data_IF_952258611296
#
_entry.id   IF_952258611296
#
_cell.length_a   1.000
_cell.length_b   1.000
_cell.length_c   1.000
_cell.angle_alpha   90.00
_cell.angle_beta   90.00
_cell.angle_gamma   90.00
#
_symmetry.space_group_name_H-M   'P 1'
#
loop_
_entity.id
_entity.type
_entity.pdbx_description
1 polymer ?
#
# COMPACT_ATOMS: atom_id res chain seq x y z
N UNK A 1 30.81 -11.82 -15.75
CA UNK A 1 30.16 -11.36 -14.69
C UNK A 1 29.58 -11.66 -14.03
N UNK A 2 28.82 -12.09 -13.06
CA UNK A 2 28.49 -12.11 -12.08
C UNK A 2 27.07 -12.28 -12.36
N UNK A 3 26.02 -13.38 -12.69
CA UNK A 3 24.79 -13.34 -12.91
C UNK A 3 24.09 -12.72 -12.35
N UNK A 4 22.82 -11.87 -12.92
CA UNK A 4 21.57 -10.53 -11.72
C UNK A 4 20.74 -10.89 -12.04
N UNK A 5 20.13 -10.96 -11.14
CA UNK A 5 18.79 -11.07 -11.20
C UNK A 5 18.13 -9.47 -10.62
N UNK A 6 17.52 -8.97 -11.64
CA UNK A 6 16.83 -7.92 -10.81
C UNK A 6 15.50 -8.00 -11.39
N UNK A 7 14.83 -7.82 -10.28
CA UNK A 7 12.78 -6.91 -10.12
C UNK A 7 12.72 -6.28 -9.79
N UNK A 8 11.70 -5.65 -10.58
CA UNK A 8 11.66 -3.99 -10.92
C UNK A 8 10.01 -4.04 -10.70
N UNK A 9 9.34 -3.11 -10.02
CA UNK A 9 8.28 -2.82 -9.35
C UNK A 9 8.33 -0.83 -9.93
N UNK A 10 6.64 -1.08 -10.38
CA UNK A 10 6.04 0.83 -10.02
C UNK A 10 5.37 0.92 -8.76
N UNK A 11 4.94 1.87 -8.22
CA UNK A 11 3.97 2.31 -7.75
C UNK A 11 2.32 1.42 -8.41
N UNK A 12 1.81 0.86 -7.55
CA UNK A 12 0.54 0.14 -7.75
C UNK A 12 -0.79 1.17 -8.39
N UNK A 13 -0.80 1.69 -9.22
CA UNK A 13 -2.10 2.97 -9.54
C UNK A 13 -3.17 2.29 -8.81
N UNK A 14 -3.95 3.16 -8.22
CA UNK A 14 -5.31 2.88 -7.40
C UNK A 14 -6.59 2.84 -8.27
N UNK A 15 -7.52 1.47 -8.22
CA UNK A 15 -8.51 1.24 -9.23
C UNK A 15 -9.78 1.74 -9.37
N UNK A 16 -9.42 3.20 -8.59
CA UNK A 16 -10.59 4.25 -8.34
C UNK A 16 -10.27 5.31 -9.69
N UNK A 17 -9.73 5.03 -10.57
CA UNK A 17 -9.73 6.63 -11.26
C UNK A 17 -8.85 6.06 -12.48
N UNK A 18 -8.78 6.70 -13.62
CA UNK A 18 -8.09 6.62 -15.00
C UNK A 18 -6.58 7.28 -14.60
N UNK A 19 -5.70 6.21 -15.44
CA UNK A 19 -4.26 6.67 -15.49
C UNK A 19 -4.29 8.49 -15.92
N UNK A 20 -3.32 9.15 -15.43
CA UNK A 20 -3.36 10.46 -16.08
C UNK A 20 -1.53 10.90 -16.42
N UNK A 21 -1.05 11.94 -16.06
CA UNK A 21 0.15 12.20 -16.63
C UNK A 21 1.19 11.73 -15.91
N UNK A 22 0.73 12.49 -14.24
CA UNK A 22 1.18 12.04 -12.76
C UNK A 22 2.07 10.65 -12.90
N UNK A 23 0.69 9.79 -13.61
CA UNK A 23 1.35 7.99 -13.11
C UNK A 23 2.11 8.17 -14.12
N UNK A 24 1.91 8.40 -15.42
CA UNK A 24 2.85 8.12 -16.76
C UNK A 24 4.28 8.24 -16.23
N UNK A 25 4.40 9.63 -15.75
CA UNK A 25 5.87 9.97 -15.45
C UNK A 25 7.03 8.91 -14.73
N UNK A 26 6.26 8.37 -13.92
CA UNK A 26 6.91 7.23 -13.01
C UNK A 26 6.91 6.22 -14.24
N UNK A 27 5.84 5.76 -14.44
CA UNK A 27 6.19 4.40 -15.69
C UNK A 27 6.71 4.49 -16.62
N UNK A 28 6.49 5.49 -17.19
CA UNK A 28 7.19 6.13 -18.93
C UNK A 28 9.56 5.65 -17.96
N UNK A 29 9.67 6.32 -16.87
CA UNK A 29 11.05 6.15 -16.58
C UNK A 29 11.16 5.04 -15.81
N UNK A 30 10.50 3.92 -15.60
CA UNK A 30 10.98 2.65 -14.81
C UNK A 30 11.19 2.24 -16.33
N UNK A 31 9.75 1.90 -17.50
CA UNK A 31 9.65 1.51 -18.48
C UNK A 31 11.37 1.53 -19.23
N UNK A 32 11.56 2.68 -19.38
CA UNK A 32 13.13 3.22 -20.25
C UNK A 32 14.43 2.96 -19.10
N UNK A 33 13.83 2.39 -17.78
CA UNK A 33 15.36 2.27 -17.08
C UNK A 33 15.29 0.64 -17.05
N UNK A 34 14.07 -0.17 -17.33
CA UNK A 34 14.02 -1.76 -17.51
C UNK A 34 14.64 -1.81 -18.75
N UNK A 35 14.12 -1.36 -19.87
CA UNK A 35 14.76 -1.35 -21.04
C UNK A 35 16.60 -1.46 -21.45
N UNK A 36 16.42 -0.22 -20.77
CA UNK A 36 18.26 -0.01 -20.57
C UNK A 36 18.63 -1.38 -19.91
N UNK A 37 18.57 -1.74 -19.05
CA UNK A 37 19.01 -2.86 -18.39
C UNK A 37 18.87 -3.94 -18.85
N UNK A 38 17.48 -4.55 -19.50
CA UNK A 38 17.23 -5.64 -20.46
C UNK A 38 18.98 -5.66 -21.58
N UNK A 39 18.86 -4.59 -22.23
CA UNK A 39 19.78 -4.25 -23.27
C UNK A 39 21.80 -4.32 -22.61
N UNK A 40 21.67 -3.78 -21.09
CA UNK A 40 23.12 -4.24 -20.60
C UNK A 40 23.37 -5.54 -20.47
N UNK A 41 22.17 -6.32 -19.60
CA UNK A 41 22.60 -7.34 -19.36
C UNK A 41 21.39 -8.67 -20.22
N UNK A 42 22.16 -8.87 -20.82
CA UNK A 42 21.32 -9.58 -21.88
C UNK A 42 20.67 -10.88 -21.02
N UNK A 43 19.71 -11.54 -21.81
CA UNK A 43 18.84 -12.92 -20.99
C UNK A 43 20.75 -13.94 -21.41
N UNK A 44 20.86 -14.02 -22.61
CA UNK A 44 21.71 -15.12 -23.33
C UNK A 44 22.42 -15.15 -22.17
N UNK A 45 23.47 -13.84 -21.32
CA UNK A 45 24.23 -14.38 -20.79
C UNK A 45 23.74 -14.86 -19.15
N UNK A 46 22.47 -15.41 -19.19
CA UNK A 46 22.28 -15.65 -17.84
C UNK A 46 21.75 -14.96 -16.67
N UNK A 47 21.21 -13.54 -17.54
CA UNK A 47 21.13 -12.46 -16.26
C UNK A 47 19.05 -12.79 -16.65
N UNK A 48 18.77 -12.48 -15.42
CA UNK A 48 17.26 -12.35 -15.25
C UNK A 48 17.08 -10.76 -15.05
N UNK A 49 15.45 -10.20 -15.53
CA UNK A 49 15.28 -8.73 -15.35
C UNK A 49 13.76 -9.16 -15.01
N UNK A 50 12.83 -9.09 -14.85
CA UNK A 50 11.59 -8.74 -14.51
C UNK A 50 11.14 -7.09 -14.16
N UNK A 51 10.23 -6.60 -14.62
CA UNK A 51 8.86 -5.63 -14.05
C UNK A 51 7.93 -6.13 -13.72
N UNK A 52 7.58 -5.99 -12.85
CA UNK A 52 5.90 -6.29 -12.50
C UNK A 52 5.45 -5.04 -11.63
N UNK A 53 4.14 -5.35 -12.06
CA UNK A 53 3.04 -4.14 -11.49
C UNK A 53 1.40 -4.58 -11.29
N UNK A 54 0.76 -4.58 -10.97
CA UNK A 54 -0.71 -4.76 -10.54
C UNK A 54 -1.86 -3.40 -10.13
N UNK A 55 -2.77 -3.02 -10.38
CA UNK A 55 -3.69 -2.43 -9.87
C UNK A 55 -3.70 -2.68 -8.40
N UNK A 56 -4.13 -1.17 -7.35
CA UNK A 56 -3.88 -1.82 -6.07
C UNK A 56 -6.07 -1.47 -6.07
N UNK A 57 -6.75 -2.68 -5.69
CA UNK A 57 -7.90 -2.21 -6.19
C UNK A 57 -8.52 -2.73 -4.76
N UNK A 58 -8.29 -2.32 -3.83
CA UNK A 58 -9.01 -2.58 -2.39
C UNK A 58 -9.31 -1.23 -1.94
N UNK A 59 -10.65 -1.16 -0.76
CA UNK A 59 -11.02 -0.03 0.00
C UNK A 59 -12.33 0.39 0.06
N UNK A 60 -12.72 1.13 0.47
CA UNK A 60 -13.88 1.44 0.86
C UNK A 60 -14.19 2.34 -0.53
N UNK A 61 -13.44 3.14 -1.38
CA UNK A 61 -13.56 4.07 -1.94
C UNK A 61 -14.15 3.43 -3.47
N UNK A 62 -13.48 2.14 -3.64
CA UNK A 62 -13.56 1.25 -4.79
C UNK A 62 -15.11 0.57 -4.78
N UNK A 63 -14.99 0.02 -2.90
CA UNK A 63 -16.65 -0.52 -2.87
C UNK A 63 -17.77 0.82 -3.17
N UNK A 64 -17.60 1.87 -2.98
CA UNK A 64 -18.44 3.20 -2.80
C UNK A 64 -18.85 3.77 -4.48
N UNK A 65 -17.91 3.54 -4.73
CA UNK A 65 -17.71 4.25 -6.91
C UNK A 65 -18.79 2.59 -7.30
N UNK A 66 -18.50 1.45 -6.85
CA UNK A 66 -19.44 0.42 -7.46
C UNK A 66 -20.58 0.21 -7.14
N UNK A 67 -20.95 0.52 -6.25
CA UNK A 67 -22.66 0.72 -5.50
C UNK A 67 -22.83 1.85 -6.47
N UNK A 68 -22.33 3.21 -6.33
CA UNK A 68 -22.98 4.09 -7.32
C UNK A 68 -23.07 4.16 -8.63
N UNK A 69 -21.72 3.06 -9.05
CA UNK A 69 -22.51 2.65 -10.83
C UNK A 69 -23.24 1.58 -10.80
N UNK A 70 -24.12 1.40 -9.97
CA UNK A 70 -24.85 0.23 -9.60
C UNK A 70 -24.10 -1.59 -10.31
N UNK A 71 -22.63 -1.97 -9.53
CA UNK A 71 -22.15 -2.69 -10.50
C UNK A 71 -21.37 -2.74 -9.36
N UNK A 72 -20.84 -4.41 -9.34
CA UNK A 72 -20.03 -5.15 -8.33
C UNK A 72 -18.29 -4.33 -8.22
N UNK A 73 -17.79 -4.18 -7.18
CA UNK A 73 -16.46 -4.09 -6.71
C UNK A 73 -15.52 -4.75 -7.58
N UNK A 74 -15.85 -6.50 -8.32
CA UNK A 74 -14.79 -7.33 -8.82
C UNK A 74 -14.93 -6.38 -10.56
N UNK A 75 -16.58 -6.17 -10.84
CA UNK A 75 -17.14 -5.82 -12.03
C UNK A 75 -15.97 -4.24 -12.92
N UNK A 76 -16.33 -3.69 -11.59
CA UNK A 76 -15.15 -2.38 -11.64
C UNK A 76 -14.00 -2.23 -11.86
N UNK A 77 -13.25 -2.88 -11.08
CA UNK A 77 -12.21 -3.43 -10.80
C UNK A 77 -11.71 -4.06 -12.23
N UNK A 78 -12.03 -4.91 -12.69
CA UNK A 78 -12.02 -5.82 -14.13
C UNK A 78 -12.03 -4.11 -15.21
N UNK A 79 -12.88 -3.88 -15.04
CA UNK A 79 -12.96 -2.42 -15.97
C UNK A 79 -12.30 -1.45 -16.36
N UNK A 80 -11.43 -1.25 -14.60
CA UNK A 80 -10.22 -0.33 -14.57
C UNK A 80 -9.29 -0.97 -14.95
N UNK A 81 -8.82 -2.05 -15.09
CA UNK A 81 -7.89 -2.71 -15.24
C UNK A 81 -7.68 -2.57 -17.14
N UNK A 82 -8.79 -3.28 -17.62
CA UNK A 82 -8.76 -3.04 -18.90
C UNK A 82 -8.23 -1.93 -19.71
N UNK A 83 -8.81 -0.35 -18.75
CA UNK A 83 -8.45 0.87 -19.36
C UNK A 83 -7.05 1.05 -18.93
N UNK A 84 -6.51 0.75 -17.78
CA UNK A 84 -5.04 0.93 -17.25
C UNK A 84 -3.96 0.44 -18.48
N UNK A 85 -4.77 -1.02 -18.69
CA UNK A 85 -3.63 -2.36 -19.34
C UNK A 85 -3.35 -1.06 -21.00
N UNK A 86 -4.42 -0.87 -21.24
CA UNK A 86 -4.57 0.19 -22.97
C UNK A 86 -3.94 1.24 -22.93
N UNK A 87 -4.39 2.14 -21.72
CA UNK A 87 -3.63 3.62 -21.73
C UNK A 87 -1.80 2.91 -21.14
N UNK A 88 -1.37 2.12 -20.48
CA UNK A 88 -0.10 2.05 -20.68
C UNK A 88 0.18 0.99 -21.86
N UNK A 89 -0.08 0.48 -22.92
CA UNK A 89 -0.13 0.11 -24.06
C UNK A 89 -0.11 1.30 -25.11
N UNK A 90 -0.52 2.20 -24.74
CA UNK A 90 -0.38 2.96 -25.78
C UNK A 90 0.69 3.84 -25.74
N UNK A 91 1.29 3.71 -24.37
CA UNK A 91 2.07 4.56 -24.16
C UNK A 91 3.49 3.91 -24.42
N UNK A 92 3.65 2.47 -24.90
CA UNK A 92 4.75 1.84 -25.19
C UNK A 92 5.12 1.24 -24.07
N UNK A 93 4.66 0.78 -22.97
CA UNK A 93 5.02 0.42 -21.28
C UNK A 93 4.68 -0.86 -21.45
N UNK A 94 5.99 -1.73 -21.42
CA UNK A 94 5.75 -2.90 -21.13
C UNK A 94 6.47 -3.44 -20.03
N UNK A 95 5.26 -4.31 -19.30
CA UNK A 95 5.19 -5.10 -17.91
C UNK A 95 5.57 -6.67 -18.55
N UNK A 96 6.51 -7.73 -17.86
CA UNK A 96 6.53 -8.53 -18.02
C UNK A 96 5.48 -9.37 -17.29
N UNK A 97 4.56 -9.18 -16.29
CA UNK A 97 3.51 -8.71 -15.42
C UNK A 97 2.85 -7.84 -14.96
N UNK A 98 1.30 -7.22 -15.94
CA UNK A 98 0.62 -6.64 -14.89
C UNK A 98 -0.70 -7.12 -14.53
N UNK A 99 -1.11 -6.89 -13.33
CA UNK A 99 -1.70 -7.69 -12.37
C UNK A 99 -2.70 -7.20 -11.67
N UNK A 100 -3.31 -7.92 -10.67
CA UNK A 100 -4.42 -7.11 -9.67
C UNK A 100 -3.91 -7.29 -8.36
N UNK A 101 -4.38 -6.79 -7.41
CA UNK A 101 -4.07 -7.12 -5.78
C UNK A 101 -4.92 -7.86 -5.36
N UNK A 102 -6.28 -8.05 -6.34
CA UNK A 102 -7.40 -8.51 -6.30
C UNK A 102 -7.07 -10.21 -6.47
N UNK A 103 -6.04 -11.11 -6.15
CA UNK A 103 -6.05 -12.31 -6.72
C UNK A 103 -5.51 -13.32 -5.52
N UNK A 104 -5.70 -14.49 -5.46
CA UNK A 104 -5.24 -15.85 -5.17
C UNK A 104 -3.88 -15.54 -4.50
N UNK A 105 -2.60 -15.32 -5.25
CA UNK A 105 -1.48 -14.78 -5.12
C UNK A 105 -1.55 -13.93 -3.83
N UNK A 106 -1.66 -12.61 -3.98
CA UNK A 106 -1.84 -11.42 -3.28
C UNK A 106 -2.12 -11.91 -1.81
N UNK A 107 -3.59 -12.71 -1.79
CA UNK A 107 -4.18 -13.01 -0.32
C UNK A 107 -2.88 -14.11 0.24
N UNK A 108 -2.66 -14.96 -0.30
CA UNK A 108 -2.11 -15.46 -0.55
C UNK A 108 -0.84 -15.14 1.40
N UNK A 109 -0.27 -14.37 0.33
CA UNK A 109 0.93 -13.52 0.79
C UNK A 109 0.67 -12.62 1.93
N UNK A 110 -0.52 -11.99 1.71
CA UNK A 110 -0.82 -11.25 2.57
C UNK A 110 -1.27 -11.95 4.06
N UNK A 111 -1.57 -12.94 3.98
CA UNK A 111 -2.39 -13.44 4.85
C UNK A 111 -0.88 -14.21 5.64
N UNK A 112 -0.04 -14.90 5.06
CA UNK A 112 1.52 -15.45 5.36
C UNK A 112 2.35 -14.52 5.81
N UNK A 113 2.53 -12.93 5.96
CA UNK A 113 2.82 -12.10 6.01
C UNK A 113 2.29 -12.05 7.51
N UNK A 114 1.01 -11.64 7.51
CA UNK A 114 0.12 -11.68 8.56
C UNK A 114 0.30 -12.75 10.01
N UNK A 115 0.50 -13.81 9.28
CA UNK A 115 0.40 -14.93 10.18
C UNK A 115 1.94 -15.21 11.17
N UNK A 116 3.09 -14.78 9.84
CA UNK A 116 4.28 -14.73 10.87
C UNK A 116 4.60 -13.95 11.50
N UNK A 117 4.20 -12.15 11.82
CA UNK A 117 3.94 -11.43 11.94
C UNK A 117 3.48 -11.72 13.30
N UNK A 118 2.40 -12.12 13.19
CA UNK A 118 1.34 -12.98 14.46
C UNK A 118 2.09 -13.72 15.37
N UNK A 119 2.72 -14.34 14.82
CA UNK A 119 3.25 -16.26 15.54
C UNK A 119 4.91 -15.30 15.86
N UNK A 120 5.58 -14.13 15.38
CA UNK A 120 6.97 -13.65 16.34
C UNK A 120 6.45 -13.55 17.55
N UNK A 121 8.19 -13.98 18.53
CA UNK A 121 7.95 -13.85 19.98
C UNK A 121 8.62 -12.71 20.51
N UNK A 122 8.37 -11.24 20.79
CA UNK A 122 6.92 -10.90 21.04
C UNK A 122 6.38 -11.18 19.83
N UNK A 123 5.27 -10.93 20.00
CA UNK A 123 3.87 -10.82 18.57
C UNK A 123 3.96 -9.17 18.14
N UNK A 124 4.47 -9.30 16.96
CA UNK A 124 4.60 -7.55 15.97
C UNK A 124 2.98 -7.48 15.86
N UNK A 125 1.89 -8.18 16.33
CA UNK A 125 0.65 -7.90 15.67
C UNK A 125 -0.17 -7.74 17.26
N UNK A 126 -0.53 -6.20 17.21
CA UNK A 126 -1.51 -5.67 18.96
C UNK A 126 -2.80 -5.27 18.23
N UNK A 127 -3.72 -5.64 19.34
CA UNK A 127 -5.11 -5.12 18.82
C UNK A 127 -5.41 -3.73 20.10
N UNK A 128 -5.87 -2.56 19.47
CA UNK A 128 -6.58 -1.48 20.30
C UNK A 128 -7.78 -0.99 19.58
N UNK A 129 -8.59 -0.30 20.80
CA UNK A 129 -9.99 0.25 20.93
C UNK A 129 -9.61 1.13 20.12
N UNK A 130 -10.20 1.80 18.96
CA UNK A 130 -10.38 3.07 18.32
C UNK A 130 -11.69 3.44 17.84
N UNK A 131 -11.87 4.87 18.38
CA UNK A 131 -12.69 5.47 18.33
C UNK A 131 -13.17 6.01 16.61
N UNK A 132 -14.10 6.13 16.09
CA UNK A 132 -14.36 6.18 14.80
C UNK A 132 -15.49 6.90 14.28
N UNK A 133 -15.93 7.61 13.27
CA UNK A 133 -16.61 8.06 12.78
C UNK A 133 -17.58 6.96 12.06
N UNK A 134 -18.91 6.40 12.17
CA UNK A 134 -20.04 5.85 11.54
C UNK A 134 -21.29 6.17 10.95
N UNK A 135 -21.32 6.16 9.64
CA UNK A 135 -22.49 6.26 9.15
C UNK A 135 -23.43 5.62 9.60
N UNK A 136 -24.72 6.19 9.60
CA UNK A 136 -25.94 5.10 10.46
C UNK A 136 -26.27 4.34 9.63
N UNK A 137 -26.69 5.49 8.19
CA UNK A 137 -27.70 5.10 7.38
C UNK A 137 -27.15 4.23 6.66
N UNK A 138 -25.94 4.18 6.26
CA UNK A 138 -25.11 3.36 5.73
C UNK A 138 -24.83 2.33 5.74
N UNK A 139 -24.28 2.09 7.53
CA UNK A 139 -24.12 1.16 8.30
C UNK A 139 -22.52 1.02 7.90
N UNK A 140 -21.67 2.01 7.51
CA UNK A 140 -20.02 1.71 7.49
C UNK A 140 -19.48 2.99 8.51
N UNK A 141 -18.04 2.41 8.65
CA UNK A 141 -17.40 3.51 8.99
C UNK A 141 -16.75 4.22 7.98
N UNK A 142 -16.24 5.48 7.82
CA UNK A 142 -16.15 6.34 7.19
C UNK A 142 -14.48 6.72 6.55
N UNK A 143 -13.86 6.66 5.75
CA UNK A 143 -12.36 7.23 5.88
C UNK A 143 -12.17 8.99 6.03
N UNK A 144 -11.11 9.33 6.23
CA UNK A 144 -11.44 11.10 6.36
C UNK A 144 -12.05 11.91 5.36
N UNK A 145 -11.79 11.25 3.79
CA UNK A 145 -12.17 11.81 2.71
C UNK A 145 -13.53 11.71 2.50
N UNK A 146 -14.47 10.95 3.51
CA UNK A 146 -15.80 11.03 3.36
C UNK A 146 -16.66 11.74 4.20
N UNK A 147 -16.03 12.40 5.57
CA UNK A 147 -16.00 13.46 6.20
C UNK A 147 -16.16 14.58 6.25
N UNK A 148 -16.92 15.46 6.26
CA UNK A 148 -17.21 16.67 5.99
C UNK A 148 -17.82 17.27 7.25
N UNK A 149 -17.62 18.59 7.67
CA UNK A 149 -17.55 19.66 8.99
C UNK A 149 -17.53 20.56 8.94
N UNK A 150 -17.58 21.93 9.75
CA UNK A 150 -17.23 22.55 9.96
C UNK A 150 -15.43 22.83 10.65
N UNK A 151 -14.50 24.11 10.10
CA UNK A 151 -13.30 23.49 11.12
C UNK A 151 -13.65 23.86 11.83
N UNK A 152 -12.35 23.12 13.20
CA UNK A 152 -12.30 23.75 14.32
C UNK A 152 -11.49 25.04 14.88
N UNK A 153 -10.86 25.51 13.51
CA UNK A 153 -10.12 26.54 13.75
C UNK A 153 -10.47 27.97 13.39
N UNK A 154 -11.35 27.45 12.14
CA UNK A 154 -11.52 28.73 11.33
C UNK A 154 -13.12 29.12 11.51
N UNK A 155 -14.01 27.99 11.47
CA UNK A 155 -15.46 27.79 12.26
C UNK A 155 -15.96 27.71 9.98
N UNK A 156 -14.78 27.78 9.23
CA UNK A 156 -15.41 27.36 7.50
C UNK A 156 -15.94 25.60 7.35
N UNK A 157 -17.17 25.95 6.83
CA UNK A 157 -18.22 24.66 6.51
C UNK A 157 -17.38 23.93 5.78
N UNK A 158 -18.17 23.36 5.54
CA UNK A 158 -17.66 21.82 4.37
C UNK A 158 -16.25 21.34 4.58
N UNK A 159 -15.41 21.53 5.41
CA UNK A 159 -14.04 21.03 5.28
C UNK A 159 -14.05 19.54 5.70
N UNK A 160 -12.81 18.89 4.81
CA UNK A 160 -12.66 17.50 4.93
C UNK A 160 -12.02 16.89 6.60
N UNK A 161 -12.37 16.13 6.77
CA UNK A 161 -11.81 15.46 7.93
C UNK A 161 -10.58 15.15 8.16
N UNK A 162 -9.48 15.61 7.72
CA UNK A 162 -8.16 15.54 7.45
C UNK A 162 -7.27 17.27 7.18
N UNK A 163 -8.08 18.18 6.97
CA UNK A 163 -7.65 19.37 6.70
C UNK A 163 -8.45 20.19 6.26
N UNK A 164 -8.02 21.66 6.68
CA UNK A 164 -8.88 22.86 5.97
C UNK A 164 -8.71 23.42 4.92
N UNK A 165 -9.02 23.73 3.85
CA UNK A 165 -9.15 24.47 2.57
C UNK A 165 -9.00 25.57 2.47
N UNK A 166 -9.73 26.10 3.46
CA UNK A 166 -9.98 27.75 3.69
C UNK A 166 -8.49 28.20 4.61
N UNK A 167 -8.16 27.56 6.02
CA UNK A 167 -7.21 28.12 6.56
C UNK A 167 -5.99 27.31 7.06
N UNK A 168 -5.90 26.20 5.74
CA UNK A 168 -4.64 25.30 5.60
C UNK A 168 -4.21 24.25 7.04
N UNK A 169 -5.10 24.29 8.25
CA UNK A 169 -5.03 23.91 8.96
C UNK A 169 -5.18 22.16 8.93
N UNK A 170 -4.36 21.51 9.44
CA UNK A 170 -4.28 19.99 9.92
C UNK A 170 -4.74 19.46 11.12
N UNK A 171 -6.19 18.90 11.42
CA UNK A 171 -6.57 18.69 12.47
C UNK A 171 -7.59 16.48 12.05
N UNK A 172 -7.55 15.87 13.26
CA UNK A 172 -8.79 14.89 13.35
C UNK A 172 -9.84 14.67 12.75
N UNK A 173 -9.84 13.89 12.07
CA UNK A 173 -11.62 13.63 11.92
C UNK A 173 -12.45 14.44 12.93
N UNK A 174 -12.43 13.45 13.78
CA UNK A 174 -12.92 13.80 15.32
C UNK A 174 -13.29 15.08 16.02
N UNK A 175 -11.86 16.53 15.34
CA UNK A 175 -12.18 17.34 15.76
C UNK A 175 -13.25 18.30 15.31
N UNK A 176 -13.59 17.96 14.15
CA UNK A 176 -14.80 18.45 13.01
C UNK A 176 -16.05 18.62 14.18
N UNK A 177 -16.48 19.77 14.02
CA UNK A 177 -17.63 20.85 14.20
C UNK A 177 -19.03 20.38 13.73
N UNK A 178 -19.92 19.25 14.15
CA UNK A 178 -20.86 18.83 13.17
C UNK A 178 -20.52 17.76 12.07
N UNK A 179 -19.79 16.98 12.44
CA UNK A 179 -19.58 15.93 11.35
C UNK A 179 -20.71 15.32 10.62
N UNK A 180 -20.33 15.50 9.35
CA UNK A 180 -21.77 14.61 8.51
C UNK A 180 -20.71 13.72 6.92
N UNK A 181 -21.77 12.45 6.78
CA UNK A 181 -21.31 11.69 5.81
C UNK A 181 -21.53 12.47 4.46
N UNK A 182 -20.76 12.25 3.78
CA UNK A 182 -20.76 12.97 2.33
C UNK A 182 -20.80 11.96 1.15
N UNK A 183 -21.44 10.66 2.03
CA UNK A 183 -22.25 9.52 1.45
C UNK A 183 -23.84 9.68 0.99
N UNK A 184 -23.99 9.80 2.70
CA UNK A 184 -25.89 9.70 2.99
C UNK A 184 -26.00 10.94 3.51
N UNK A 185 -25.22 11.78 3.86
CA UNK A 185 -25.75 13.34 3.84
C UNK A 185 -26.02 13.10 5.55
N UNK A 186 -26.03 11.85 6.58
CA UNK A 186 -26.01 11.67 7.82
C UNK A 186 -25.45 12.39 8.73
N UNK A 187 -25.93 12.99 9.93
CA UNK A 187 -25.17 13.13 11.31
C UNK A 187 -24.45 11.63 11.70
N UNK A 188 -23.21 12.35 11.53
CA UNK A 188 -21.99 10.95 11.98
C UNK A 188 -22.68 10.62 13.75
N UNK A 189 -22.02 9.62 13.61
CA UNK A 189 -21.66 8.53 15.09
C UNK A 189 -20.82 7.88 15.74
N UNK A 190 -20.28 8.41 16.76
CA UNK A 190 -18.88 7.61 17.39
C UNK A 190 -18.99 5.95 17.71
N UNK A 191 -18.46 5.44 17.12
CA UNK A 191 -18.23 4.33 17.34
C UNK A 191 -17.19 3.70 17.79
N UNK A 192 -16.81 2.72 18.85
CA UNK A 192 -15.47 2.16 18.96
C UNK A 192 -15.67 0.85 18.57
N UNK A 193 -14.63 0.71 17.42
CA UNK A 193 -14.13 -0.46 17.40
C UNK A 193 -12.60 -1.47 17.39
N UNK A 194 -12.09 -2.58 18.22
CA UNK A 194 -10.72 -3.08 17.89
C UNK A 194 -10.53 -3.35 16.41
N UNK A 195 -9.04 -2.68 16.18
CA UNK A 195 -8.41 -2.77 15.40
C UNK A 195 -7.19 -3.91 15.32
N UNK A 196 -6.46 -4.21 14.88
CA UNK A 196 -5.18 -4.62 14.78
C UNK A 196 -4.43 -3.97 14.22
N UNK A 197 -3.13 -3.57 15.01
CA UNK A 197 -2.07 -2.85 14.49
C UNK A 197 -1.03 -3.64 14.02
N UNK A 198 0.28 -3.55 13.35
CA UNK A 198 1.44 -4.11 13.02
C UNK A 198 2.48 -2.90 14.33
N UNK A 199 2.99 -3.86 14.88
CA UNK A 199 4.27 -3.23 16.02
C UNK A 199 5.32 -2.14 15.15
N UNK A 200 5.36 -1.31 14.33
CA UNK A 200 6.10 -0.69 13.51
C UNK A 200 7.30 -0.02 14.82
N UNK A 201 6.64 0.16 15.60
CA UNK A 201 7.43 0.85 16.48
C UNK A 201 8.14 0.31 17.72
N UNK A 202 8.07 -1.11 17.56
CA UNK A 202 9.05 -2.34 18.14
C UNK A 202 10.81 -2.01 17.61
N UNK A 203 11.48 -2.82 18.86
CA UNK A 203 13.06 -2.40 18.74
C UNK A 203 13.55 -2.80 17.52
N UNK A 204 12.85 -4.16 16.98
CA UNK A 204 13.73 -5.17 16.14
C UNK A 204 13.07 -4.33 14.56
N UNK A 205 12.05 -3.88 14.48
CA UNK A 205 11.42 -3.08 12.97
C UNK A 205 12.41 -1.23 13.19
N UNK A 206 12.77 -0.82 14.31
CA UNK A 206 13.37 0.07 14.48
C UNK A 206 15.20 -0.07 14.39
N UNK A 207 15.15 -0.32 14.80
CA UNK A 207 17.37 -1.49 14.93
C UNK A 207 16.95 -1.52 12.89
N UNK A 208 16.47 -2.41 12.81
CA UNK A 208 16.37 -3.16 11.17
C UNK A 208 15.99 -1.57 10.27
N UNK A 209 15.51 -0.83 10.37
CA UNK A 209 15.45 0.06 9.66
C UNK A 209 16.23 1.09 9.60
N UNK A 210 16.91 1.85 10.46
CA UNK A 210 17.88 2.45 10.83
C UNK A 210 18.69 1.74 10.13
N UNK A 211 19.46 0.49 10.02
CA UNK A 211 20.61 -0.31 9.13
C UNK A 211 20.25 0.27 7.84
N UNK A 212 19.38 -0.18 7.66
CA UNK A 212 18.93 -0.60 6.19
C UNK A 212 18.47 1.21 5.56
N UNK A 213 17.78 1.87 6.29
CA UNK A 213 18.38 3.49 5.57
C UNK A 213 19.26 4.00 5.27
N UNK A 214 19.82 4.08 6.67
CA UNK A 214 20.97 5.01 6.93
C UNK A 214 22.28 4.68 6.88
N UNK A 215 22.92 3.13 6.67
CA UNK A 215 23.59 2.44 6.27
C UNK A 215 24.31 2.06 5.35
N UNK A 216 23.50 1.38 4.61
CA UNK A 216 23.30 0.13 3.50
C UNK A 216 22.83 0.54 2.25
N UNK A 217 22.85 1.91 2.25
CA UNK A 217 22.90 2.88 0.75
C UNK A 217 21.69 2.25 -0.29
N UNK A 218 20.59 1.93 0.48
CA UNK A 218 19.41 1.15 -0.29
C UNK A 218 18.63 2.69 -0.39
N UNK A 219 18.48 3.83 -0.36
CA UNK A 219 17.92 5.22 -0.66
C UNK A 219 18.84 5.76 -1.85
N UNK A 220 18.32 6.79 -2.14
CA UNK A 220 18.84 8.60 -2.27
C UNK A 220 18.94 8.86 -0.97
N UNK A 221 20.14 9.99 -1.03
CA UNK A 221 20.38 11.20 0.01
C UNK A 221 19.12 11.75 0.52
N UNK A 222 18.10 12.00 -0.54
CA UNK A 222 17.27 12.53 -0.21
C UNK A 222 15.94 12.21 0.53
N UNK A 223 15.53 10.50 0.83
CA UNK A 223 15.06 9.73 0.88
C UNK A 223 15.62 9.72 2.34
N UNK A 224 16.69 9.09 2.63
CA UNK A 224 17.66 8.91 3.71
C UNK A 224 17.48 9.84 4.90
N UNK A 225 17.53 10.72 4.44
CA UNK A 225 17.59 12.16 5.29
C UNK A 225 15.90 12.22 5.47
N UNK A 226 14.97 11.83 4.90
CA UNK A 226 13.69 11.99 5.14
C UNK A 226 13.14 10.92 6.08
N UNK A 227 13.99 9.57 6.21
CA UNK A 227 13.75 8.59 6.91
C UNK A 227 14.47 8.48 8.22
N UNK A 228 15.32 9.28 8.38
CA UNK A 228 16.45 9.74 9.83
C UNK A 228 15.06 10.62 10.67
N UNK A 229 14.51 11.89 9.70
CA UNK A 229 13.83 12.68 10.16
C UNK A 229 12.57 11.94 10.87
N UNK A 230 11.80 10.94 10.66
CA UNK A 230 10.59 10.20 11.04
C UNK A 230 10.81 9.23 11.94
N UNK A 231 12.82 8.40 11.87
CA UNK A 231 12.93 8.00 13.01
C UNK A 231 13.17 8.29 13.95
N UNK A 232 13.62 9.86 14.15
CA UNK A 232 14.43 10.38 14.99
C UNK A 232 16.00 10.14 15.23
N UNK A 233 16.29 10.45 16.10
CA UNK A 233 17.49 10.60 16.87
C UNK A 233 18.22 9.37 17.07
N UNK A 234 19.55 8.75 17.56
CA UNK A 234 19.62 7.36 17.78
C UNK A 234 18.84 6.76 18.57
N UNK A 235 18.66 7.64 19.57
CA UNK A 235 18.18 7.07 20.80
C UNK A 235 16.91 7.17 20.82
N UNK A 236 15.82 7.80 20.12
CA UNK A 236 14.55 8.43 19.57
C UNK A 236 14.09 7.38 19.16
N UNK A 237 12.92 6.86 19.37
CA UNK A 237 11.82 6.47 18.77
C UNK A 237 10.51 6.78 18.15
N UNK A 238 10.16 7.76 16.92
CA UNK A 238 9.27 8.46 16.69
C UNK A 238 8.29 7.59 16.19
N UNK A 239 8.33 6.48 15.24
CA UNK A 239 7.34 5.51 14.82
C UNK A 239 6.41 5.18 15.72
N UNK A 240 4.95 5.27 14.91
CA UNK A 240 3.73 4.69 15.54
C UNK A 240 3.39 3.27 14.98
N UNK A 241 2.82 2.77 15.72
CA UNK A 241 2.62 1.06 15.38
C UNK A 241 0.97 1.36 13.98
N UNK A 242 1.26 1.01 13.35
CA UNK A 242 0.45 0.82 11.36
C UNK A 242 -0.79 0.11 12.30
N UNK A 243 -2.08 0.83 11.79
CA UNK A 243 -3.49 0.16 11.66
C UNK A 243 -3.31 -0.48 10.03
N UNK A 244 -3.76 -1.83 10.53
CA UNK A 244 -3.58 -2.84 9.19
C UNK A 244 -5.25 -3.34 8.91
N UNK A 245 -6.24 -2.95 9.80
CA UNK A 245 -7.57 -3.79 9.85
C UNK A 245 -8.72 -2.48 9.01
N UNK A 246 -9.74 -2.83 8.62
CA UNK A 246 -10.95 -2.09 8.45
C UNK A 246 -12.35 -3.11 8.55
N UNK A 247 -13.17 -2.47 9.09
CA UNK A 247 -13.93 -2.89 9.62
C UNK A 247 -15.40 -3.31 8.42
N UNK A 248 -16.01 -4.19 8.62
CA UNK A 248 -17.05 -4.51 7.46
C UNK A 248 -18.30 -3.51 7.62
N UNK A 249 -18.44 -3.29 6.46
CA UNK A 249 -18.27 -3.48 4.72
C UNK A 249 -17.12 -3.40 4.06
N UNK A 250 -15.92 -4.08 3.91
CA UNK A 250 -15.02 -3.78 2.72
C UNK A 250 -14.75 -4.21 1.77
N UNK A 251 -14.52 -4.13 0.54
CA UNK A 251 -13.62 -4.64 -0.35
C UNK A 251 -12.46 -4.94 -0.42
N UNK A 252 -11.83 -6.07 0.30
CA UNK A 252 -10.49 -6.51 0.47
C UNK A 252 -10.51 -7.68 0.94
N UNK A 253 -9.14 -8.28 1.40
CA UNK A 253 -9.09 -9.69 2.17
C UNK A 253 -9.23 -9.94 3.46
N UNK A 254 -10.39 -10.67 4.31
CA UNK A 254 -10.64 -11.04 5.48
C UNK A 254 -9.52 -11.60 6.08
N UNK A 255 -9.32 -10.60 7.36
CA UNK A 255 -8.18 -11.03 7.91
C UNK A 255 -8.38 -12.34 8.72
N UNK A 256 -7.53 -13.49 8.87
CA UNK A 256 -7.42 -15.03 9.15
C UNK A 256 -7.76 -14.73 10.61
N UNK A 257 -9.25 -15.14 11.47
CA UNK A 257 -9.65 -15.78 12.50
C UNK A 257 -10.02 -14.55 13.05
N UNK A 258 -10.14 -13.40 12.24
CA UNK A 258 -11.24 -12.30 12.81
C UNK A 258 -12.81 -11.90 11.43
N UNK A 259 -13.37 -12.58 12.13
CA UNK A 259 -14.90 -12.35 11.27
C UNK A 259 -14.95 -10.73 11.03
N UNK A 260 -15.52 -10.94 9.95
CA UNK A 260 -15.63 -9.01 9.83
C UNK A 260 -14.73 -7.85 9.98
N UNK A 261 -13.61 -8.72 10.11
CA UNK A 261 -12.28 -7.87 10.05
C UNK A 261 -11.20 -8.02 8.33
N UNK A 262 -11.08 -7.07 8.12
CA UNK A 262 -10.45 -6.61 7.05
C UNK A 262 -9.68 -6.71 6.81
N UNK A 263 -8.06 -6.67 5.78
CA UNK A 263 -6.67 -6.18 5.48
C UNK A 263 -7.18 -4.68 5.33
N UNK A 264 -6.27 -3.63 5.88
CA UNK A 264 -6.51 -2.63 5.04
C UNK A 264 -5.18 -2.26 3.58
N UNK A 265 -6.15 -1.80 2.79
CA UNK A 265 -5.32 -1.79 1.47
C UNK A 265 -3.84 -1.80 1.51
N UNK A 266 -3.26 -0.97 2.26
CA UNK A 266 -1.90 -0.51 2.84
C UNK A 266 -1.04 -1.82 2.93
N UNK A 267 -1.65 -2.52 4.14
CA UNK A 267 -0.92 -3.78 3.81
C UNK A 267 -0.98 -4.64 2.87
N UNK A 268 -2.16 -4.91 1.80
CA UNK A 268 -2.37 -5.95 1.12
C UNK A 268 -1.52 -5.02 -0.46
N UNK A 269 -1.53 -3.81 -0.47
CA UNK A 269 -1.24 -3.24 -2.02
C UNK A 269 0.47 -3.44 -2.11
N UNK A 270 1.36 -3.42 -1.54
CA UNK A 270 2.92 -3.70 -1.21
C UNK A 270 2.77 -4.86 -1.87
N UNK A 271 2.16 -6.22 -0.81
CA UNK A 271 1.90 -7.58 -0.95
C UNK A 271 1.78 -7.82 -2.54
N UNK A 272 0.66 -7.38 -3.45
CA UNK A 272 0.35 -6.95 -4.62
C UNK A 272 1.84 -7.15 -5.73
N UNK A 273 3.30 -6.15 -5.04
CA UNK A 273 4.40 -7.29 -5.91
C UNK A 273 4.79 -8.31 -5.91
N UNK A 274 4.62 -9.02 -4.77
CA UNK A 274 4.68 -10.36 -4.97
C UNK A 274 3.52 -11.42 -5.39
N UNK A 275 2.05 -11.14 -5.09
CA UNK A 275 1.51 -11.23 -5.94
C UNK A 275 1.35 -11.65 -7.48
N UNK A 276 1.89 -10.30 -7.89
CA UNK A 276 2.11 -10.42 -9.36
C UNK A 276 3.75 -11.12 -9.98
N UNK A 277 4.76 -11.47 -9.41
CA UNK A 277 5.07 -11.60 -9.29
C UNK A 277 5.09 -13.10 -9.21
N UNK A 278 4.89 -13.74 -8.44
CA UNK A 278 4.34 -15.00 -8.19
C UNK A 278 2.93 -15.17 -9.67
N UNK A 279 2.27 -14.85 -9.70
CA UNK A 279 1.49 -15.01 -11.17
C UNK A 279 2.52 -15.31 -12.36
N UNK A 280 3.54 -14.31 -12.64
CA UNK A 280 4.42 -14.43 -14.03
C UNK A 280 5.36 -15.70 -13.08
N UNK A 281 5.60 -15.94 -12.29
CA UNK A 281 6.58 -17.66 -11.91
C UNK A 281 5.90 -18.72 -12.22
N UNK A 282 4.12 -18.61 -11.73
CA UNK A 282 3.28 -19.72 -12.56
C UNK A 282 3.44 -20.27 -13.56
N UNK A 283 3.14 -18.94 -14.21
CA UNK A 283 3.23 -18.98 -15.78
C UNK A 283 4.33 -19.39 -16.86
N UNK A 284 5.79 -19.43 -15.95
CA UNK A 284 6.75 -18.68 -16.84
C UNK A 284 7.68 -20.46 -16.44
N UNK A 285 7.33 -21.17 -15.33
CA UNK A 285 8.19 -22.02 -14.54
C UNK A 285 9.23 -21.39 -13.42
N UNK A 286 9.30 -19.76 -13.05
CA UNK A 286 10.54 -19.45 -12.39
C UNK A 286 10.08 -19.41 -11.39
N UNK A 287 11.27 -19.86 -10.30
CA UNK A 287 11.28 -20.06 -8.83
C UNK A 287 11.16 -18.90 -8.29
N UNK A 288 9.99 -18.90 -7.51
CA UNK A 288 9.72 -17.27 -7.16
C UNK A 288 10.25 -17.43 -5.89
N UNK A 289 11.22 -18.11 -4.88
CA UNK A 289 12.24 -17.89 -3.90
C UNK A 289 13.20 -17.44 -4.04
N UNK A 290 13.43 -17.81 -5.17
CA UNK A 290 14.96 -17.40 -5.75
C UNK A 290 15.05 -15.68 -5.67
N UNK A 291 14.02 -14.72 -5.80
CA UNK A 291 13.83 -13.75 -5.57
C UNK A 291 13.42 -13.34 -4.83
N UNK A 292 12.11 -13.65 -3.71
CA UNK A 292 11.90 -13.60 -2.69
C UNK A 292 12.39 -13.83 -1.36
N UNK A 293 13.02 -14.88 -1.36
CA UNK A 293 13.53 -15.64 0.20
C UNK A 293 14.16 -14.71 0.38
N UNK A 294 14.76 -14.94 2.24
CA UNK A 294 15.48 -13.85 2.95
C UNK A 294 17.03 -14.47 2.35
N UNK A 295 17.89 -13.95 2.05
CA UNK A 295 18.80 -14.26 1.63
C UNK A 295 19.18 -14.10 0.22
N UNK A 296 18.25 -14.12 -0.37
CA UNK A 296 18.46 -14.46 -2.51
C UNK A 296 19.49 -12.79 -2.39
N UNK A 297 20.19 -13.39 -3.68
CA UNK A 297 20.91 -12.05 -4.12
C UNK A 297 20.16 -11.23 -5.01
N UNK A 298 19.06 -11.42 -5.10
CA UNK A 298 18.47 -10.29 -6.22
C UNK A 298 18.05 -9.34 -5.70
N UNK A 299 18.06 -8.12 -6.73
CA UNK A 299 17.80 -6.77 -6.82
C UNK A 299 16.78 -6.05 -6.42
N UNK A 300 16.02 -5.51 -5.55
CA UNK A 300 14.54 -5.40 -5.80
C UNK A 300 14.46 -3.95 -5.80
N UNK A 301 14.09 -3.10 -7.02
CA UNK A 301 14.04 -1.85 -7.59
C UNK A 301 12.58 -1.32 -7.26
N UNK A 302 12.19 -0.39 -6.19
CA UNK A 302 10.36 -0.09 -6.48
C UNK A 302 10.93 1.89 -6.80
N UNK A 303 10.17 1.99 -8.06
CA UNK A 303 10.21 2.94 -8.62
C UNK A 303 9.03 3.53 -8.17
N UNK A 304 8.77 5.06 -7.39
CA UNK A 304 7.44 5.04 -6.69
C UNK A 304 7.74 6.66 -7.02
N UNK A 305 6.56 7.35 -6.41
CA UNK A 305 6.68 8.88 -6.15
C UNK A 305 6.72 9.21 -4.62
N UNK A 306 7.15 10.46 -4.04
CA UNK A 306 7.46 11.08 -2.88
C UNK A 306 6.61 10.59 -1.97
N UNK A 307 5.26 10.46 -2.26
CA UNK A 307 3.92 10.23 -1.57
C UNK A 307 3.65 9.41 -0.69
N UNK A 308 4.50 8.45 -1.14
CA UNK A 308 4.39 7.15 -0.82
C UNK A 308 5.85 6.49 -0.41
N UNK A 309 6.70 7.31 -0.27
CA UNK A 309 7.94 7.25 0.49
C UNK A 309 7.96 6.52 1.44
N UNK A 310 6.70 6.73 2.63
CA UNK A 310 6.98 6.24 4.20
C UNK A 310 6.54 4.49 3.99
N UNK A 311 5.15 4.32 3.23
CA UNK A 311 4.95 2.73 3.14
C UNK A 311 6.24 1.93 2.81
N UNK A 312 7.15 2.34 1.29
CA UNK A 312 8.13 1.74 1.03
C UNK A 312 9.48 1.68 1.32
N UNK A 313 9.95 2.71 1.96
CA UNK A 313 10.80 2.63 3.11
C UNK A 313 11.11 2.80 4.24
N UNK A 314 9.42 2.28 4.66
CA UNK A 314 9.33 1.96 6.45
C UNK A 314 9.03 0.55 6.62
N UNK A 315 7.28 0.79 6.30
CA UNK A 315 6.81 0.24 6.30
C UNK A 315 6.68 -1.85 5.92
N UNK A 316 7.10 -1.55 4.80
CA UNK A 316 7.24 -2.31 3.60
C UNK A 316 8.52 -3.35 3.62
N UNK A 317 9.69 -2.60 4.21
CA UNK A 317 10.43 -2.57 4.46
C UNK A 317 11.04 -3.76 5.70
N UNK A 318 9.76 -3.22 6.70
CA UNK A 318 10.25 -3.88 7.75
C UNK A 318 9.24 -4.77 8.12
N UNK A 319 8.11 -5.21 7.24
CA UNK A 319 7.07 -6.24 7.08
C UNK A 319 7.80 -7.47 6.72
N UNK A 320 8.82 -6.96 5.53
CA UNK A 320 9.54 -8.30 4.59
C UNK A 320 10.63 -8.57 5.66
N UNK A 321 11.26 -8.11 6.13
CA UNK A 321 12.60 -8.40 6.93
C UNK A 321 11.38 -9.09 8.25
N UNK A 322 10.60 -8.85 9.20
CA UNK A 322 9.85 -9.69 10.03
C UNK A 322 9.11 -10.88 10.03
N UNK A 323 8.39 -10.72 8.60
CA UNK A 323 8.18 -11.95 8.12
C UNK A 323 9.03 -12.85 7.29
N UNK A 324 10.49 -12.62 7.50
CA UNK A 324 11.48 -13.77 6.70
C UNK A 324 11.75 -13.72 5.59
N UNK A 325 10.69 -12.69 4.59
CA UNK A 325 11.47 -12.26 3.07
C UNK A 325 12.37 -11.54 3.14
#
# INVERSE_FOLDING_TARGET
MNKRKILITSALPYANGSIHLGHLVEYIQTDIWVRFQKMRLPKEEGHEIYFVCADDTHGTPVMLRAEKEGITPEELINQVHADHLRDFTDFHIEFDNYYTTHSPETRKYSEDVYTKLKAADPSLITTKNIEQYYDPDKGIFLPDRFIKGECPKCSAKDQYGDNCEACGAAYAPTDLIKPYSTVSNAALVMKTSEHFFFKLSDDRCVNFLRRWTQEENHLQSEAANKMQEWLGESEQNNLSDWDISRDAPYFGFQIPNAPGKYFYVWLDAPVGYMGSFQNLCNRNGIDFDEFWKKGSTTELYHFIGKDILYFHALFWPAMLECSGY
#
